data_IF_331457611662
#
_entry.id   IF_331457611662
#
_cell.length_a   1.000
_cell.length_b   1.000
_cell.length_c   1.000
_cell.angle_alpha   90.00
_cell.angle_beta   90.00
_cell.angle_gamma   90.00
#
_symmetry.space_group_name_H-M   'P 1'
#
loop_
_entity.id
_entity.type
_entity.pdbx_description
1 polymer ?
#
# COMPACT_ATOMS: atom_id res chain seq x y z
N UNK A 1 14.07 -1.79 -76.48
CA UNK A 1 12.94 -1.75 -76.27
C UNK A 1 12.50 -2.21 -75.24
N UNK A 2 11.38 -0.98 -74.22
CA UNK A 2 10.95 -1.08 -73.53
C UNK A 2 11.91 -1.55 -72.39
N UNK A 3 11.66 -1.25 -70.39
CA UNK A 3 10.65 0.28 -70.10
C UNK A 3 10.95 0.04 -68.54
N UNK A 4 10.86 1.18 -68.17
CA UNK A 4 10.92 1.32 -66.51
C UNK A 4 10.12 0.39 -65.41
N UNK A 5 10.22 0.10 -64.31
CA UNK A 5 9.49 0.23 -62.63
C UNK A 5 10.27 -0.16 -61.90
N UNK A 6 10.44 0.03 -61.09
CA UNK A 6 10.29 0.83 -59.43
C UNK A 6 10.48 -0.26 -58.46
N UNK A 7 10.50 0.65 -57.24
CA UNK A 7 11.05 0.36 -56.14
C UNK A 7 10.00 -0.36 -55.41
N UNK A 8 10.43 -1.51 -54.21
CA UNK A 8 10.26 -0.86 -52.71
C UNK A 8 10.70 -1.76 -51.74
N UNK A 9 11.66 -1.05 -50.86
CA UNK A 9 12.63 -1.46 -50.06
C UNK A 9 11.35 -2.20 -48.38
N UNK A 10 11.87 -2.87 -47.83
CA UNK A 10 10.83 -3.10 -46.55
C UNK A 10 11.65 -3.92 -45.77
N UNK A 11 12.83 -3.21 -44.91
CA UNK A 11 13.49 -4.01 -44.00
C UNK A 11 12.56 -4.36 -42.53
N UNK A 12 12.39 -5.80 -42.08
CA UNK A 12 11.50 -5.49 -40.64
C UNK A 12 12.26 -5.53 -39.37
N UNK A 13 12.81 -4.27 -39.01
CA UNK A 13 13.48 -3.83 -37.84
C UNK A 13 12.84 -4.12 -36.65
N UNK A 14 12.74 -4.84 -35.87
CA UNK A 14 11.74 -5.11 -34.26
C UNK A 14 12.23 -3.74 -33.43
N UNK A 15 11.02 -2.92 -34.07
CA UNK A 15 11.55 -2.03 -32.44
C UNK A 15 10.05 -2.45 -31.97
N UNK A 16 10.35 -3.16 -30.51
CA UNK A 16 9.83 -2.96 -29.28
C UNK A 16 9.90 -1.83 -28.41
N UNK A 17 8.68 -1.15 -29.28
CA UNK A 17 7.96 0.08 -28.38
C UNK A 17 7.84 -0.47 -26.88
N UNK A 18 8.94 0.22 -26.27
CA UNK A 18 8.65 0.66 -24.70
C UNK A 18 6.92 1.47 -24.53
N UNK A 19 6.28 1.29 -24.70
CA UNK A 19 5.25 1.67 -23.77
C UNK A 19 5.73 2.93 -22.64
N UNK A 20 4.91 3.65 -23.25
CA UNK A 20 5.13 4.95 -22.17
C UNK A 20 4.21 5.08 -20.50
N UNK A 21 5.24 4.88 -20.10
CA UNK A 21 4.51 4.37 -18.38
C UNK A 21 4.11 5.94 -18.38
N UNK A 22 2.38 5.59 -18.27
CA UNK A 22 1.79 6.42 -18.19
C UNK A 22 2.08 7.64 -16.55
N UNK A 23 1.67 8.75 -16.35
CA UNK A 23 2.62 9.66 -15.23
C UNK A 23 1.23 9.32 -14.42
N UNK A 24 1.65 8.79 -13.27
CA UNK A 24 1.03 8.69 -12.51
C UNK A 24 0.11 9.70 -11.68
N UNK A 25 -0.88 10.14 -11.75
CA UNK A 25 -1.24 11.17 -11.16
C UNK A 25 -0.42 12.13 -10.25
N UNK A 26 -0.05 13.11 -10.33
CA UNK A 26 0.80 14.28 -9.73
C UNK A 26 -0.36 14.55 -9.15
N UNK A 27 -0.28 14.20 -7.77
CA UNK A 27 -1.02 14.96 -6.42
C UNK A 27 -0.08 15.63 -6.40
N UNK A 28 -0.45 17.17 -6.25
CA UNK A 28 0.31 18.29 -6.10
C UNK A 28 1.42 18.23 -4.93
N UNK A 29 2.47 18.69 -5.16
CA UNK A 29 3.64 18.16 -3.85
C UNK A 29 4.16 19.53 -3.48
N UNK A 30 2.77 20.09 -3.26
CA UNK A 30 2.84 21.53 -2.77
C UNK A 30 2.64 21.69 -1.51
N UNK A 31 1.69 20.76 -0.46
CA UNK A 31 1.46 20.57 0.61
C UNK A 31 2.50 20.05 1.85
N UNK A 32 3.06 20.61 2.18
CA UNK A 32 3.64 20.67 3.21
C UNK A 32 2.52 19.86 4.18
N UNK A 33 2.41 18.87 4.64
CA UNK A 33 1.39 18.57 5.61
C UNK A 33 1.82 19.00 6.67
N UNK A 34 1.00 20.48 6.79
CA UNK A 34 0.87 21.08 7.87
C UNK A 34 0.25 20.13 9.57
N UNK A 35 1.22 19.44 10.11
CA UNK A 35 0.82 18.39 10.81
C UNK A 35 -0.38 19.72 12.05
N UNK A 36 -1.85 19.11 11.91
CA UNK A 36 -2.19 19.54 12.91
C UNK A 36 -2.12 18.98 14.17
N UNK A 37 -1.56 20.55 14.61
CA UNK A 37 -0.91 19.53 16.26
C UNK A 37 -2.18 19.62 17.18
N UNK A 38 -2.55 18.54 17.57
CA UNK A 38 -3.63 17.84 18.02
C UNK A 38 -4.23 16.75 17.57
N UNK A 39 -4.03 16.52 16.34
CA UNK A 39 -4.57 15.00 15.52
C UNK A 39 -3.43 13.83 15.29
N UNK A 40 -3.31 12.63 15.75
CA UNK A 40 -2.58 11.78 14.98
C UNK A 40 -3.15 12.11 13.53
N UNK A 41 -1.95 12.62 12.56
CA UNK A 41 -2.15 12.51 10.93
C UNK A 41 -1.77 11.49 10.50
N UNK A 42 -2.59 10.51 9.78
CA UNK A 42 -3.11 9.91 9.51
C UNK A 42 -1.92 9.77 8.12
N UNK A 43 -1.19 9.53 7.79
CA UNK A 43 -0.12 9.09 6.74
C UNK A 43 -0.71 8.77 5.62
N UNK A 44 -1.40 9.62 4.67
CA UNK A 44 -2.21 8.70 3.11
C UNK A 44 -1.24 7.33 2.97
N UNK A 45 -1.80 6.80 2.08
CA UNK A 45 -1.49 5.56 1.76
C UNK A 45 -0.66 6.11 0.13
N UNK A 46 0.47 6.18 0.22
CA UNK A 46 1.39 6.51 -0.85
C UNK A 46 1.82 5.22 -1.35
N UNK A 47 1.61 5.24 -2.69
CA UNK A 47 1.99 3.93 -3.28
C UNK A 47 3.67 3.62 -3.48
N UNK A 48 4.55 4.75 -3.50
CA UNK A 48 6.06 5.21 -3.41
C UNK A 48 6.50 4.73 -1.97
N UNK A 49 7.08 3.25 -1.93
CA UNK A 49 7.89 3.16 -0.46
C UNK A 49 9.18 4.33 -0.18
N UNK A 50 10.12 4.85 -1.26
CA UNK A 50 10.86 5.72 -1.42
C UNK A 50 10.31 6.87 -0.27
N UNK A 51 9.46 7.67 -1.03
CA UNK A 51 8.95 8.62 -0.28
C UNK A 51 8.15 8.78 1.22
N UNK A 52 7.66 7.45 1.62
CA UNK A 52 7.23 6.94 2.85
C UNK A 52 8.81 6.83 3.40
N UNK A 53 9.67 6.37 2.98
CA UNK A 53 10.71 6.15 4.18
C UNK A 53 11.59 7.92 4.24
N UNK A 54 11.33 8.49 3.16
CA UNK A 54 12.35 9.64 3.62
C UNK A 54 11.63 10.95 4.47
N UNK A 55 10.00 10.62 4.64
CA UNK A 55 9.00 11.12 5.59
C UNK A 55 9.78 10.34 6.92
N UNK A 56 10.02 8.96 7.22
CA UNK A 56 10.32 8.46 8.76
C UNK A 56 12.22 8.69 8.75
N UNK A 57 12.94 9.03 7.67
CA UNK A 57 14.03 10.11 7.76
C UNK A 57 14.13 11.22 7.95
N UNK A 58 13.33 11.79 7.86
CA UNK A 58 13.10 13.40 7.95
C UNK A 58 12.69 13.69 9.79
N UNK A 59 11.96 12.66 10.17
CA UNK A 59 11.08 13.00 11.65
C UNK A 59 11.81 13.27 12.20
N UNK A 60 11.75 14.55 13.47
CA UNK A 60 12.64 15.26 14.01
C UNK A 60 13.26 14.03 14.82
N UNK A 61 12.66 13.47 15.83
CA UNK A 61 12.95 12.36 16.70
C UNK A 61 12.46 11.22 16.91
N UNK A 62 13.01 10.35 17.61
CA UNK A 62 12.59 8.67 17.56
C UNK A 62 11.10 8.37 17.42
N UNK A 63 10.54 8.82 19.06
CA UNK A 63 9.20 9.30 19.24
C UNK A 63 7.88 9.45 17.63
N UNK A 64 8.25 10.71 17.29
CA UNK A 64 7.98 11.04 16.11
C UNK A 64 7.86 10.05 15.10
N UNK A 65 8.99 9.61 14.61
CA UNK A 65 9.76 8.13 13.93
C UNK A 65 8.82 7.32 13.89
N UNK A 66 8.25 6.71 14.88
CA UNK A 66 7.95 5.54 15.43
C UNK A 66 6.30 5.86 15.51
N UNK A 67 6.09 6.63 15.66
CA UNK A 67 4.16 6.96 15.44
C UNK A 67 4.09 7.23 13.69
N UNK A 68 4.99 7.94 13.19
CA UNK A 68 4.69 7.62 11.64
C UNK A 68 4.67 6.54 11.07
N UNK A 69 5.78 5.69 11.46
CA UNK A 69 5.80 3.82 11.21
C UNK A 69 4.57 3.14 11.38
N UNK A 70 4.11 3.10 12.96
CA UNK A 70 2.74 3.35 13.33
C UNK A 70 1.82 3.64 12.41
N UNK A 71 1.71 4.45 12.19
CA UNK A 71 0.86 4.76 11.09
C UNK A 71 0.81 4.33 9.89
N UNK A 72 1.47 4.11 8.46
CA UNK A 72 2.20 3.58 7.99
C UNK A 72 1.99 2.23 7.98
N UNK A 73 2.20 1.37 8.86
CA UNK A 73 1.62 0.41 9.39
C UNK A 73 0.09 0.51 9.32
N UNK A 74 -0.65 1.21 9.88
CA UNK A 74 -2.05 0.83 10.16
C UNK A 74 -2.44 0.90 9.03
N UNK A 75 -2.21 1.84 7.67
CA UNK A 75 -2.44 2.29 6.27
C UNK A 75 -2.76 0.71 5.54
N UNK A 76 -1.55 0.06 5.72
CA UNK A 76 -1.26 -1.45 5.08
C UNK A 76 -2.02 -2.22 5.85
N UNK A 77 -1.56 -2.16 6.99
CA UNK A 77 -2.59 -3.48 7.46
C UNK A 77 -4.37 -3.14 7.01
N UNK A 78 -5.07 -1.88 7.48
CA UNK A 78 -6.31 -1.38 6.84
C UNK A 78 -6.67 -1.78 5.47
N UNK A 79 -5.69 -1.92 4.74
CA UNK A 79 -5.90 -1.97 3.35
C UNK A 79 -6.05 -3.76 3.28
N UNK A 80 -5.17 -4.53 3.65
CA UNK A 80 -5.23 -6.10 3.43
C UNK A 80 -5.89 -6.68 4.23
N UNK A 81 -6.42 -6.10 5.25
CA UNK A 81 -7.34 -6.69 6.28
C UNK A 81 -8.63 -6.40 6.31
N UNK A 82 -9.41 -5.27 5.65
CA UNK A 82 -10.71 -4.57 5.55
C UNK A 82 -10.92 -3.91 4.40
N UNK A 83 -9.97 -3.52 3.76
CA UNK A 83 -10.04 -2.63 2.33
C UNK A 83 -10.61 -3.94 1.39
N UNK A 84 -9.47 -4.62 1.35
CA UNK A 84 -9.35 -5.71 0.64
C UNK A 84 -10.52 -6.94 0.62
N UNK A 85 -10.73 -7.13 1.69
CA UNK A 85 -11.55 -8.18 2.17
C UNK A 85 -13.43 -7.81 1.43
N UNK A 86 -13.88 -6.26 2.31
CA UNK A 86 -14.74 -5.51 1.76
C UNK A 86 -14.95 -5.51 0.32
N UNK A 87 -14.00 -5.06 -0.67
CA UNK A 87 -13.60 -4.97 -2.31
C UNK A 87 -14.03 -6.04 -2.48
N UNK A 88 -13.20 -7.48 -2.10
CA UNK A 88 -13.32 -8.48 -2.34
C UNK A 88 -14.68 -9.10 -2.72
N UNK A 89 -15.22 -8.70 -1.67
CA UNK A 89 -16.54 -9.58 -1.01
C UNK A 89 -17.77 -9.22 -2.38
N UNK A 90 -17.65 -7.44 -2.71
CA UNK A 90 -18.21 -6.96 -3.38
C UNK A 90 -18.21 -7.44 -5.06
N UNK A 91 -17.08 -8.35 -5.05
CA UNK A 91 -16.39 -8.81 -6.85
C UNK A 91 -17.30 -10.52 -6.51
N UNK A 92 -18.07 -10.61 -5.33
CA UNK A 92 -17.85 -12.42 -5.03
C UNK A 92 -16.82 -13.02 -4.64
N UNK A 93 -16.21 -12.96 -4.35
CA UNK A 93 -14.92 -13.38 -3.61
C UNK A 93 -14.83 -13.70 -2.13
N UNK A 94 -14.57 -14.64 -1.18
CA UNK A 94 -14.33 -14.30 -0.44
C UNK A 94 -12.64 -14.44 -0.25
N UNK A 95 -11.57 -13.28 0.89
CA UNK A 95 -10.64 -13.65 0.81
C UNK A 95 -10.22 -13.87 2.25
N UNK A 96 -11.10 -14.52 3.31
CA UNK A 96 -10.67 -14.79 4.77
C UNK A 96 -9.39 -15.59 5.25
N UNK A 97 -9.65 -16.54 4.44
CA UNK A 97 -8.16 -17.49 4.26
C UNK A 97 -6.90 -16.45 4.56
N UNK A 98 -6.84 -15.12 3.45
CA UNK A 98 -5.17 -14.43 3.02
C UNK A 98 -5.49 -12.88 4.47
N UNK A 99 -6.55 -12.96 5.28
CA UNK A 99 -6.95 -11.91 6.02
C UNK A 99 -6.65 -12.48 7.11
N UNK A 100 -6.61 -13.91 7.46
CA UNK A 100 -6.32 -14.48 8.47
C UNK A 100 -4.83 -14.59 8.82
N UNK A 101 -3.99 -15.46 7.85
CA UNK A 101 -2.41 -15.58 7.68
C UNK A 101 -2.21 -13.85 7.75
N UNK A 102 -2.67 -12.44 6.50
CA UNK A 102 -2.03 -11.84 6.98
C UNK A 102 -1.88 -11.16 8.50
N UNK A 103 -3.09 -11.20 8.99
CA UNK A 103 -3.03 -11.19 10.22
C UNK A 103 -2.01 -11.42 11.50
N UNK A 104 -1.92 -12.87 11.05
CA UNK A 104 -1.26 -13.61 11.85
C UNK A 104 0.42 -12.65 11.55
N UNK A 105 0.71 -13.12 10.26
CA UNK A 105 1.87 -12.70 10.18
C UNK A 105 2.45 -11.48 10.63
N UNK A 106 1.35 -10.58 10.84
CA UNK A 106 1.89 -9.18 10.86
C UNK A 106 1.13 -8.68 12.70
N UNK A 107 1.12 -9.75 13.73
CA UNK A 107 0.54 -9.77 14.84
C UNK A 107 1.12 -8.88 15.67
N UNK A 108 2.88 -9.36 15.42
CA UNK A 108 3.47 -8.24 16.59
C UNK A 108 3.64 -7.08 16.15
N UNK A 109 3.85 -6.48 15.09
CA UNK A 109 3.91 -4.68 14.51
C UNK A 109 2.75 -4.44 14.81
N UNK A 110 1.16 -4.83 14.96
CA UNK A 110 0.30 -4.37 14.83
C UNK A 110 -0.04 -4.20 16.38
N UNK A 111 0.10 -4.82 17.28
CA UNK A 111 -0.24 -5.01 19.13
C UNK A 111 1.25 -3.78 19.07
N UNK A 112 2.34 -3.23 19.09
CA UNK A 112 3.16 -2.41 18.86
C UNK A 112 2.96 -0.95 18.29
N UNK A 113 2.54 -1.12 17.31
CA UNK A 113 1.51 0.03 16.67
C UNK A 113 0.23 0.64 17.40
N UNK A 114 -0.68 -0.38 17.27
CA UNK A 114 -1.83 -0.39 18.52
C UNK A 114 -1.25 0.42 20.01
N UNK A 115 -0.40 -0.01 20.23
CA UNK A 115 0.16 0.65 21.85
C UNK A 115 0.66 1.65 22.03
N UNK A 116 1.62 2.09 20.69
CA UNK A 116 1.99 3.26 20.40
C UNK A 116 0.23 4.52 20.57
N UNK A 117 -0.14 3.93 19.55
CA UNK A 117 -1.45 5.05 19.55
C UNK A 117 -2.00 5.19 20.28
N UNK A 118 -2.24 4.02 21.50
CA UNK A 118 -3.10 4.45 22.15
C UNK A 118 -2.34 5.22 23.78
N UNK A 119 -1.18 5.12 23.68
CA UNK A 119 -0.09 5.33 24.82
C UNK A 119 0.10 6.99 24.26
N UNK A 120 0.06 7.58 23.14
CA UNK A 120 0.05 8.49 22.64
C UNK A 120 -1.44 9.67 22.37
N UNK A 121 -2.43 8.80 22.67
CA UNK A 121 -3.79 9.37 23.16
C UNK A 121 -4.18 9.48 24.28
N UNK A 122 -3.61 9.14 25.27
CA UNK A 122 -3.86 9.49 26.74
C UNK A 122 -3.38 10.65 27.08
N UNK A 123 -2.92 11.42 26.04
CA UNK A 123 -2.31 13.07 26.74
C UNK A 123 -3.24 14.01 25.56
N UNK A 124 -4.37 13.33 24.67
CA UNK A 124 -4.79 14.14 24.07
C UNK A 124 -6.42 14.27 24.04
N UNK A 125 -7.28 15.13 23.60
CA UNK A 125 -9.08 15.19 23.86
C UNK A 125 -9.36 13.80 22.78
N UNK A 126 -8.72 13.19 22.55
CA UNK A 126 -9.71 12.52 21.18
C UNK A 126 -9.14 10.69 22.01
N UNK A 127 -9.28 10.48 22.28
CA UNK A 127 -8.97 9.04 22.99
C UNK A 127 -8.71 8.12 20.75
N UNK A 128 -7.48 7.65 20.93
CA UNK A 128 -7.50 6.36 19.94
C UNK A 128 -8.10 5.48 19.97
N UNK A 129 -9.34 5.48 18.63
CA UNK A 129 -10.07 4.47 18.80
C UNK A 129 -9.84 3.78 16.94
N UNK A 130 -9.68 2.56 16.66
CA UNK A 130 -9.21 1.80 15.60
C UNK A 130 -10.32 2.09 14.06
N UNK A 131 -11.63 1.91 14.66
CA UNK A 131 -12.76 2.20 13.92
C UNK A 131 -12.85 3.42 13.43
N UNK A 132 -12.75 4.64 14.37
CA UNK A 132 -12.31 5.84 13.70
C UNK A 132 -11.00 5.99 12.68
N UNK A 133 -10.20 5.51 13.01
CA UNK A 133 -9.03 5.46 12.09
C UNK A 133 -8.82 4.81 11.04
N UNK A 134 -9.45 3.69 11.14
CA UNK A 134 -10.38 3.03 9.33
C UNK A 134 -11.17 3.65 8.86
N UNK A 135 -12.22 4.76 9.88
CA UNK A 135 -13.60 4.84 8.60
C UNK A 135 -12.78 6.52 8.19
N UNK A 136 -11.56 7.16 8.63
CA UNK A 136 -10.64 8.31 7.86
C UNK A 136 -9.97 7.91 6.74
N UNK A 137 -9.65 6.51 6.60
CA UNK A 137 -8.93 6.05 5.94
C UNK A 137 -9.28 4.93 4.44
N UNK A 138 -10.58 5.03 5.22
CA UNK A 138 -11.45 3.50 4.43
C UNK A 138 -11.43 3.86 2.72
N UNK A 139 -12.08 5.00 1.94
CA UNK A 139 -11.92 5.65 0.96
C UNK A 139 -10.94 5.56 0.14
N UNK A 140 -10.00 6.08 0.59
CA UNK A 140 -8.21 5.73 -0.15
C UNK A 140 -8.16 4.22 0.19
N UNK A 141 -8.13 3.92 1.16
CA UNK A 141 -7.94 1.95 1.28
C UNK A 141 -8.47 0.90 0.06
N UNK A 142 -10.16 1.51 -0.41
CA UNK A 142 -10.36 0.83 -0.98
C UNK A 142 -10.29 1.25 -2.43
N UNK A 143 -10.07 2.65 -2.60
CA UNK A 143 -9.46 3.00 -4.18
C UNK A 143 -7.80 2.48 -4.68
N UNK A 144 -6.77 2.22 -3.26
CA UNK A 144 -5.47 1.21 -3.85
C UNK A 144 -5.75 0.03 -4.02
N UNK A 145 -6.71 -0.41 -2.97
CA UNK A 145 -7.28 -2.21 -3.26
C UNK A 145 -8.01 -2.38 -4.71
N UNK A 146 -8.57 -1.15 -5.22
CA UNK A 146 -9.33 -1.68 -6.33
C UNK A 146 -8.32 -1.53 -7.60
N UNK A 147 -7.78 -0.64 -7.61
CA UNK A 147 -6.03 -0.49 -8.38
C UNK A 147 -5.44 -1.36 -8.37
N UNK A 148 -5.02 -1.94 -7.19
CA UNK A 148 -3.55 -3.20 -7.56
C UNK A 148 -4.38 -4.39 -7.75
N UNK A 149 -5.78 -4.63 -7.51
CA UNK A 149 -6.57 -6.07 -7.78
C UNK A 149 -6.99 -5.70 -9.47
N UNK A 150 -7.32 -4.46 -9.82
CA UNK A 150 -7.58 -4.13 -11.27
C UNK A 150 -6.00 -4.91 -11.94
N UNK A 151 -4.87 -4.29 -11.62
CA UNK A 151 -3.65 -4.36 -12.33
C UNK A 151 -3.41 -5.86 -12.19
N UNK A 152 -3.64 -6.51 -10.96
CA UNK A 152 -3.23 -7.86 -10.95
C UNK A 152 -4.14 -8.96 -11.99
N UNK A 153 -5.41 -8.18 -12.27
CA UNK A 153 -6.45 -9.09 -12.95
C UNK A 153 -5.83 -8.60 -14.42
N UNK A 154 -5.48 -7.40 -15.02
CA UNK A 154 -4.85 -7.22 -15.98
C UNK A 154 -3.70 -8.29 -17.23
N UNK A 155 -2.98 -7.72 -15.50
CA UNK A 155 -1.11 -8.77 -16.31
C UNK A 155 -1.21 -10.18 -15.73
N UNK A 156 -2.63 -10.65 -15.31
CA UNK A 156 -3.36 -11.84 -15.51
C UNK A 156 -4.32 -12.61 -16.58
N UNK A 157 -4.67 -11.51 -17.55
CA UNK A 157 -5.59 -11.86 -17.98
C UNK A 157 -6.78 -12.16 -17.31
N UNK A 158 -7.23 -11.70 -16.30
CA UNK A 158 -8.12 -12.54 -15.42
C UNK A 158 -9.50 -11.49 -15.10
N UNK A 159 -10.42 -11.86 -14.94
CA UNK A 159 -11.36 -11.10 -14.09
C UNK A 159 -11.62 -10.61 -12.88
N UNK A 160 -11.95 -9.25 -12.28
CA UNK A 160 -11.75 -8.76 -10.81
C UNK A 160 -11.87 -9.96 -9.79
N UNK A 161 -13.35 -10.58 -10.23
CA UNK A 161 -13.95 -11.99 -9.24
C UNK A 161 -12.54 -12.66 -8.58
N UNK A 162 -11.73 -13.00 -10.36
CA UNK A 162 -10.47 -14.26 -10.24
C UNK A 162 -9.31 -13.03 -9.47
N UNK A 163 -9.42 -12.40 -9.67
CA UNK A 163 -7.96 -11.80 -9.09
C UNK A 163 -7.99 -11.48 -7.40
N UNK A 164 -8.95 -11.62 -7.04
CA UNK A 164 -9.50 -11.00 -5.75
C UNK A 164 -9.03 -12.98 -5.13
N UNK A 165 -9.91 -13.82 -5.97
CA UNK A 165 -9.45 -15.49 -5.84
C UNK A 165 -7.71 -15.62 -5.41
N UNK A 166 -6.99 -15.23 -6.70
CA UNK A 166 -5.57 -15.55 -6.02
C UNK A 166 -5.10 -15.42 -4.75
N UNK A 167 -5.63 -14.28 -3.55
CA UNK A 167 -4.86 -14.34 -2.76
C UNK A 167 -5.85 -15.36 -1.48
N UNK A 168 -6.85 -16.15 -2.01
CA UNK A 168 -7.24 -17.34 -0.76
C UNK A 168 -6.41 -18.22 -1.53
N UNK A 169 -6.41 -18.53 -2.77
CA UNK A 169 -5.74 -19.90 -3.39
C UNK A 169 -4.29 -19.84 -3.03
N UNK A 170 -3.52 -18.75 -2.48
CA UNK A 170 -2.22 -18.74 -1.93
C UNK A 170 -2.23 -17.74 -0.91
N UNK A 171 -3.13 -18.05 0.35
CA UNK A 171 -3.54 -17.45 1.48
C UNK A 171 -1.63 -16.90 1.73
N UNK A 172 -1.42 -17.91 2.26
CA UNK A 172 0.12 -18.02 3.25
C UNK A 172 0.74 -17.21 2.41
N UNK A 173 1.41 -17.63 0.90
CA UNK A 173 2.29 -16.91 -0.06
C UNK A 173 2.38 -15.33 -0.21
N UNK A 174 0.53 -14.78 0.04
CA UNK A 174 0.59 -13.67 -0.77
C UNK A 174 0.90 -12.75 0.75
N UNK A 175 0.34 -13.44 2.28
CA UNK A 175 0.44 -12.49 3.28
C UNK A 175 2.22 -13.02 3.65
N UNK A 176 2.48 -13.90 3.10
CA UNK A 176 4.48 -13.86 3.50
C UNK A 176 5.18 -12.63 2.45
N UNK A 177 4.51 -12.34 1.00
CA UNK A 177 4.80 -11.46 0.17
C UNK A 177 4.48 -10.03 0.83
N UNK A 178 3.15 -10.00 1.52
CA UNK A 178 2.97 -8.41 2.22
C UNK A 178 3.20 -8.20 3.38
N UNK A 179 3.80 -9.06 3.84
CA UNK A 179 4.60 -9.01 5.41
C UNK A 179 5.21 -7.38 5.56
N UNK A 180 5.01 -6.74 6.64
CA UNK A 180 5.21 -5.62 7.09
C UNK A 180 7.22 -5.87 7.16
N UNK A 181 7.99 -6.28 7.56
CA UNK A 181 9.05 -6.88 7.45
C UNK A 181 9.34 -6.76 5.77
N UNK A 182 8.79 -7.45 5.14
CA UNK A 182 9.23 -7.61 3.51
C UNK A 182 9.29 -6.84 3.10
N UNK A 183 7.63 -6.16 2.87
CA UNK A 183 7.97 -4.54 2.27
C UNK A 183 8.02 -3.10 2.85
N UNK A 184 8.14 -3.07 3.82
CA UNK A 184 8.52 -1.63 4.94
C UNK A 184 9.56 -2.53 5.90
N UNK A 185 10.53 -2.51 5.69
CA UNK A 185 11.61 -2.86 6.64
C UNK A 185 11.93 -2.09 7.97
N UNK A 186 12.08 -0.64 6.70
CA UNK A 186 12.56 0.36 7.87
C UNK A 186 11.05 1.05 9.11
N UNK A 187 9.52 0.21 8.78
CA UNK A 187 8.46 0.24 9.42
C UNK A 187 8.71 -0.52 10.46
N UNK A 188 9.30 -1.29 10.23
CA UNK A 188 9.45 -3.04 10.79
C UNK A 188 10.40 -2.38 11.79
N UNK A 189 11.48 -2.23 11.28
CA UNK A 189 12.73 -1.58 12.16
C UNK A 189 12.05 -0.65 13.24
N UNK A 190 11.41 0.50 12.97
CA UNK A 190 10.96 1.22 14.14
C UNK A 190 9.96 1.44 14.81
N UNK A 191 9.23 0.11 14.64
CA UNK A 191 8.14 -0.83 15.58
C UNK A 191 8.74 -1.33 16.51
N UNK A 192 9.47 -2.43 15.89
CA UNK A 192 10.07 -3.60 16.65
C UNK A 192 11.21 -3.15 17.67
N UNK A 193 12.35 -1.88 16.84
CA UNK A 193 13.53 -1.64 17.90
C UNK A 193 13.19 -0.24 18.97
N UNK A 194 13.58 -0.32 20.31
CA UNK A 194 13.04 -0.24 21.29
C UNK A 194 13.97 1.30 21.13
N UNK A 195 15.21 0.90 20.35
CA UNK A 195 16.46 2.20 20.13
C UNK A 195 16.65 2.83 19.30
N UNK A 196 15.84 2.14 18.17
CA UNK A 196 15.82 3.24 16.99
C UNK A 196 17.28 3.05 16.07
N UNK A 197 18.13 2.25 16.62
CA UNK A 197 19.31 2.01 15.98
C UNK A 197 19.95 0.97 14.71
#
# INVERSE_FOLDING_TARGET
MCAVLLAIAGSLAHDVLAAPVSPVGQIDSGAAVAWPRGSVAVVPVIPDSTRQDALLSQAPNLETKRLLAASQFFGVYFMNTRARAEFCSEQGADISMFVSEYVKDNAKEYRVAHALFADYSKSRPHPYDEEDLYRRVRQGALEAVEKDTRELGLDRGISLHDACKVFNDNAQEWANLMRTSVRRPLVEKLLLSPNGN
#
